data_IF_984021488010
#
_entry.id   IF_984021488010
#
_cell.length_a   1.000
_cell.length_b   1.000
_cell.length_c   1.000
_cell.angle_alpha   90.00
_cell.angle_beta   90.00
_cell.angle_gamma   90.00
#
_symmetry.space_group_name_H-M   'P 1'
#
loop_
_entity.id
_entity.type
_entity.pdbx_description
1 polymer ?
#
# COMPACT_ATOMS: atom_id res chain seq x y z
N UNK A 1 -20.94 -41.17 20.21
CA UNK A 1 -20.13 -39.42 20.29
C UNK A 1 -19.72 -39.38 19.28
N UNK A 2 -20.33 -38.08 17.98
CA UNK A 2 -19.33 -38.17 17.16
C UNK A 2 -18.91 -36.72 17.26
N UNK A 3 -17.52 -37.60 15.92
CA UNK A 3 -15.97 -36.79 15.70
C UNK A 3 -16.55 -35.88 14.91
N UNK A 4 -16.89 -34.46 15.11
CA UNK A 4 -17.25 -33.51 14.31
C UNK A 4 -15.73 -32.92 13.86
N UNK A 5 -15.22 -33.56 12.97
CA UNK A 5 -13.87 -33.12 11.83
C UNK A 5 -14.09 -31.60 11.73
N UNK A 6 -13.29 -30.93 12.67
CA UNK A 6 -13.07 -29.05 12.19
C UNK A 6 -12.19 -29.53 11.41
N UNK A 7 -12.49 -28.58 9.95
CA UNK A 7 -11.91 -28.12 8.91
C UNK A 7 -11.67 -26.81 9.62
N UNK A 8 -10.25 -26.82 8.98
CA UNK A 8 -9.30 -25.54 9.33
C UNK A 8 -9.93 -24.20 8.99
N UNK A 9 -10.45 -23.13 9.81
CA UNK A 9 -11.02 -22.17 8.73
C UNK A 9 -9.80 -21.52 7.73
N UNK A 10 -9.69 -22.00 6.51
CA UNK A 10 -9.11 -21.49 5.67
C UNK A 10 -9.68 -19.97 5.24
N UNK A 11 -9.48 -18.68 6.05
CA UNK A 11 -9.37 -17.65 5.55
C UNK A 11 -8.44 -17.22 4.64
N UNK A 12 -9.49 -17.14 3.37
CA UNK A 12 -8.52 -16.92 2.07
C UNK A 12 -8.13 -15.33 2.56
N UNK A 13 -6.61 -15.69 2.29
CA UNK A 13 -6.15 -14.07 2.44
C UNK A 13 -6.61 -13.51 1.22
N UNK A 14 -7.33 -12.57 0.71
CA UNK A 14 -7.45 -11.65 -0.18
C UNK A 14 -6.66 -11.59 -1.40
N UNK A 15 -6.50 -11.86 -2.80
CA UNK A 15 -5.46 -11.49 -3.42
C UNK A 15 -4.92 -10.29 -2.98
N UNK A 16 -3.44 -10.35 -2.75
CA UNK A 16 -2.97 -8.70 -2.95
C UNK A 16 -2.37 -8.71 -4.07
N UNK A 17 -2.64 -7.60 -4.46
CA UNK A 17 -2.19 -7.09 -5.90
C UNK A 17 -0.90 -6.74 -5.48
N UNK A 18 0.14 -7.41 -6.74
CA UNK A 18 1.19 -6.74 -6.61
C UNK A 18 2.04 -6.23 -8.03
N UNK A 19 2.46 -4.83 -7.57
CA UNK A 19 2.84 -4.51 -9.14
C UNK A 19 4.76 -4.35 -9.07
N UNK A 20 5.12 -4.12 -10.01
CA UNK A 20 6.73 -3.75 -9.71
C UNK A 20 6.42 -1.96 -9.97
N UNK A 21 7.46 -1.10 -9.61
CA UNK A 21 7.55 -0.03 -10.14
C UNK A 21 9.15 0.42 -9.69
N UNK A 22 9.81 0.57 -11.00
CA UNK A 22 10.74 1.39 -11.05
C UNK A 22 10.70 2.85 -10.75
N UNK A 23 11.74 2.89 -10.21
CA UNK A 23 12.50 4.61 -9.42
C UNK A 23 13.97 5.15 -10.63
N UNK A 24 13.70 6.02 -10.78
CA UNK A 24 14.60 6.72 -11.36
C UNK A 24 15.53 7.03 -10.67
N UNK A 25 17.28 7.20 -10.90
CA UNK A 25 18.06 7.54 -10.19
C UNK A 25 18.16 8.23 -9.34
N UNK A 26 17.73 9.27 -9.64
CA UNK A 26 17.57 10.96 -9.66
C UNK A 26 15.97 10.90 -8.16
N UNK A 27 14.81 10.11 -8.18
CA UNK A 27 14.05 9.79 -7.54
C UNK A 27 14.31 8.94 -6.23
N UNK A 28 14.98 8.17 -6.29
CA UNK A 28 15.80 7.45 -5.42
C UNK A 28 15.92 7.93 -3.67
N UNK A 29 17.11 9.51 -4.05
CA UNK A 29 17.20 10.24 -2.81
C UNK A 29 16.47 10.98 -2.29
N UNK A 30 15.34 11.31 -3.21
CA UNK A 30 13.96 12.18 -2.78
C UNK A 30 13.44 11.01 -1.93
N UNK A 31 13.25 9.69 -2.44
CA UNK A 31 12.20 9.29 -1.64
C UNK A 31 12.58 8.49 -0.28
N UNK A 32 14.13 8.42 0.08
CA UNK A 32 14.71 8.25 0.94
C UNK A 32 15.16 9.03 1.76
N UNK A 33 14.77 10.30 1.34
CA UNK A 33 14.59 11.50 2.63
C UNK A 33 13.33 11.68 2.75
N UNK A 34 12.45 11.21 2.18
CA UNK A 34 11.08 11.46 2.29
C UNK A 34 10.31 10.13 3.86
N UNK A 35 11.21 9.12 3.33
CA UNK A 35 10.88 8.07 4.09
C UNK A 35 11.58 8.38 5.72
N UNK A 36 12.21 8.85 5.10
CA UNK A 36 13.28 8.95 6.79
C UNK A 36 12.31 10.30 7.94
N UNK A 37 12.11 11.15 6.83
CA UNK A 37 11.39 12.28 7.76
C UNK A 37 10.16 11.64 8.00
N UNK A 38 9.27 11.17 7.59
CA UNK A 38 7.95 10.49 8.41
C UNK A 38 7.99 9.04 9.15
N UNK A 39 9.49 8.34 9.27
CA UNK A 39 10.04 7.47 9.80
C UNK A 39 9.64 8.53 11.47
N UNK A 40 10.55 9.85 10.94
CA UNK A 40 11.25 10.10 12.21
C UNK A 40 9.45 10.89 12.84
N UNK A 41 8.61 11.21 12.58
CA UNK A 41 7.67 12.34 12.76
C UNK A 41 6.17 10.55 13.47
N UNK A 42 6.39 9.72 12.64
CA UNK A 42 5.89 8.28 13.28
C UNK A 42 5.95 8.40 14.43
N UNK A 43 7.45 8.34 14.43
CA UNK A 43 8.24 7.07 15.84
C UNK A 43 8.47 5.87 15.50
N UNK A 44 8.69 5.45 14.47
CA UNK A 44 8.74 4.18 14.06
C UNK A 44 9.16 4.12 12.46
N UNK A 45 10.08 3.67 11.82
CA UNK A 45 10.68 2.99 10.80
C UNK A 45 9.27 2.55 9.81
N UNK A 46 9.29 3.32 8.62
CA UNK A 46 9.05 3.17 7.62
C UNK A 46 9.95 2.86 6.36
N UNK A 47 9.40 1.43 5.64
CA UNK A 47 9.60 0.98 4.55
C UNK A 47 9.53 2.10 3.10
N UNK A 48 10.41 1.79 2.37
CA UNK A 48 10.27 3.12 0.71
C UNK A 48 9.04 2.34 0.37
N UNK A 49 8.65 1.42 -0.05
CA UNK A 49 7.43 0.55 -0.19
C UNK A 49 6.37 1.20 0.67
N UNK A 50 6.26 1.19 1.55
CA UNK A 50 5.26 1.93 2.75
C UNK A 50 4.76 3.45 2.42
N UNK A 51 5.79 4.15 2.47
CA UNK A 51 6.19 5.45 1.87
C UNK A 51 5.35 5.61 0.82
N UNK A 52 5.71 5.33 -0.72
CA UNK A 52 5.71 5.04 -1.71
C UNK A 52 3.84 4.53 -1.84
N UNK A 53 3.07 3.84 -1.37
CA UNK A 53 2.10 3.39 -1.50
C UNK A 53 0.57 4.26 -0.91
N UNK A 54 1.34 4.81 0.35
CA UNK A 54 0.58 5.93 0.57
C UNK A 54 0.99 7.36 0.06
N UNK A 55 1.73 7.59 -0.64
CA UNK A 55 1.90 8.73 -1.88
C UNK A 55 0.55 8.34 -3.69
N UNK A 56 1.22 7.12 -3.31
CA UNK A 56 -0.03 6.51 -4.39
C UNK A 56 -1.27 6.94 -4.30
N UNK A 57 -1.53 6.54 -2.71
CA UNK A 57 -3.18 6.65 -2.77
C UNK A 57 -3.63 7.75 -2.59
N UNK A 58 -3.00 8.94 -1.55
CA UNK A 58 -3.26 10.01 -1.39
C UNK A 58 -3.34 11.03 -3.23
N UNK A 59 -2.48 10.30 -4.07
CA UNK A 59 -2.74 10.99 -5.46
C UNK A 59 -4.05 10.31 -5.89
N UNK A 60 -4.19 8.91 -5.91
CA UNK A 60 -5.29 8.49 -6.27
C UNK A 60 -7.14 8.94 -5.48
N UNK A 61 -6.44 9.42 -4.62
CA UNK A 61 -8.01 9.98 -3.58
C UNK A 61 -7.92 11.39 -4.24
N UNK A 62 -7.30 12.14 -4.05
CA UNK A 62 -7.17 13.50 -4.51
C UNK A 62 -8.01 13.65 -6.00
N UNK A 63 -7.21 12.63 -7.14
CA UNK A 63 -7.79 12.87 -8.43
C UNK A 63 -9.32 12.08 -8.62
N UNK A 64 -9.63 11.16 -7.18
CA UNK A 64 -10.68 10.69 -7.38
C UNK A 64 -11.98 12.03 -6.67
N UNK A 65 -11.51 12.89 -5.76
CA UNK A 65 -12.47 13.88 -5.37
C UNK A 65 -12.36 14.66 -6.42
N UNK A 66 -11.35 14.64 -7.46
CA UNK A 66 -11.42 15.86 -8.65
C UNK A 66 -12.40 15.21 -9.88
N UNK A 67 -12.99 14.43 -9.44
CA UNK A 67 -14.19 13.42 -10.96
C UNK A 67 -13.06 12.85 -12.17
N UNK A 68 -11.25 13.27 -12.09
CA UNK A 68 -10.62 12.84 -12.76
C UNK A 68 -10.48 11.27 -13.14
N UNK A 69 -10.65 10.63 -11.45
CA UNK A 69 -10.77 9.15 -11.88
C UNK A 69 -12.07 8.72 -12.64
N UNK A 70 -12.42 9.03 -13.90
CA UNK A 70 -13.61 7.95 -14.81
C UNK A 70 -13.40 7.01 -14.47
N UNK A 71 -13.85 6.15 -13.91
CA UNK A 71 -13.90 4.43 -13.77
C UNK A 71 -14.17 3.76 -12.55
N UNK A 72 -15.70 3.60 -12.66
CA UNK A 72 -16.29 3.20 -11.26
C UNK A 72 -15.04 1.78 -10.42
N UNK A 73 -15.01 2.26 -9.33
CA UNK A 73 -14.74 1.44 -8.28
C UNK A 73 -16.35 0.82 -7.61
N UNK A 74 -16.60 -0.69 -8.48
CA UNK A 74 -17.50 -1.53 -7.64
C UNK A 74 -16.84 -2.40 -6.67
#
# INVERSE_FOLDING_TARGET
MSTQTQHPNMQRKKPQARTTAILWEDVIPKADALTLHFSKQAGFALTRTQMLNALINREFDKLRSQGELAGEVQ
#
